data_IF_587930898708
#
_entry.id   IF_587930898708
#
_cell.length_a   1.000
_cell.length_b   1.000
_cell.length_c   1.000
_cell.angle_alpha   90.00
_cell.angle_beta   90.00
_cell.angle_gamma   90.00
#
_symmetry.space_group_name_H-M   'P 1'
#
loop_
_entity.id
_entity.type
_entity.pdbx_description
1 polymer ?
#
# COMPACT_ATOMS: atom_id res chain seq x y z
N UNK A 1 -17.78 19.88 -11.32
CA UNK A 1 -17.87 20.02 -10.03
C UNK A 1 -17.22 19.02 -9.24
N UNK A 2 -16.23 20.24 -8.43
CA UNK A 2 -14.76 18.97 -7.67
C UNK A 2 -14.81 19.43 -6.57
N UNK A 3 -14.71 20.55 -6.29
CA UNK A 3 -14.11 21.53 -5.30
C UNK A 3 -14.52 20.98 -3.71
N UNK A 4 -16.10 20.28 -3.77
CA UNK A 4 -16.56 20.04 -2.10
C UNK A 4 -15.15 19.22 -2.15
N UNK A 5 -14.90 17.78 -2.55
CA UNK A 5 -14.46 16.89 -2.52
C UNK A 5 -12.91 17.43 -2.19
N UNK A 6 -12.28 18.31 -2.83
CA UNK A 6 -11.03 18.78 -2.91
C UNK A 6 -10.92 19.71 -1.45
N UNK A 7 -12.03 20.23 -1.04
CA UNK A 7 -11.98 20.91 0.16
C UNK A 7 -11.73 19.93 1.61
N UNK A 8 -12.61 19.17 1.34
CA UNK A 8 -12.78 17.81 1.99
C UNK A 8 -11.13 17.00 2.60
N UNK A 9 -10.55 17.05 1.12
CA UNK A 9 -9.14 16.52 1.45
C UNK A 9 -8.38 17.30 1.91
N UNK A 10 -7.94 18.65 1.48
CA UNK A 10 -7.26 19.49 2.08
C UNK A 10 -7.24 20.14 3.64
N UNK A 11 -8.36 19.45 4.35
CA UNK A 11 -8.87 19.88 5.74
C UNK A 11 -8.04 19.17 6.55
N UNK A 12 -7.22 20.08 7.63
CA UNK A 12 -6.01 18.93 8.24
C UNK A 12 -6.32 18.52 9.43
N UNK A 13 -7.70 17.43 9.17
CA UNK A 13 -7.76 16.40 10.30
C UNK A 13 -6.72 16.12 10.95
N UNK A 14 -5.25 15.39 10.90
CA UNK A 14 -4.47 14.88 11.88
C UNK A 14 -4.18 16.06 12.66
N UNK A 15 -3.76 17.84 13.34
CA UNK A 15 -3.96 18.40 13.68
C UNK A 15 -5.13 18.70 14.89
N UNK A 16 -6.48 18.25 14.37
CA UNK A 16 -7.62 18.22 15.47
C UNK A 16 -7.87 16.77 16.52
N UNK A 17 -7.10 16.04 15.79
CA UNK A 17 -6.97 14.29 16.21
C UNK A 17 -6.13 15.10 16.98
N UNK A 18 -4.94 15.65 16.91
CA UNK A 18 -3.55 16.48 18.10
C UNK A 18 -4.30 16.71 19.33
N UNK A 19 -4.91 17.48 19.27
CA UNK A 19 -5.74 18.72 19.70
C UNK A 19 -6.88 17.72 20.67
N UNK A 20 -7.08 17.25 20.37
CA UNK A 20 -8.30 16.52 21.20
C UNK A 20 -8.41 15.21 21.90
N UNK A 21 -6.96 14.96 22.03
CA UNK A 21 -6.07 13.58 22.90
C UNK A 21 -6.94 12.55 23.29
N UNK A 22 -7.41 11.69 21.60
CA UNK A 22 -8.18 10.69 22.02
C UNK A 22 -7.59 9.31 20.95
N UNK A 23 -7.69 8.22 22.53
CA UNK A 23 -6.55 7.02 21.98
C UNK A 23 -7.47 6.13 21.47
N UNK A 24 -8.40 6.00 21.03
CA UNK A 24 -9.65 5.18 20.84
C UNK A 24 -9.75 4.65 19.39
N UNK A 25 -10.21 3.41 19.39
CA UNK A 25 -10.23 2.73 18.02
C UNK A 25 -11.09 3.51 17.02
N UNK A 26 -11.68 4.06 16.79
CA UNK A 26 -12.96 4.97 16.41
C UNK A 26 -12.49 6.35 15.48
N UNK A 27 -10.27 6.54 16.11
CA UNK A 27 -9.50 7.50 15.02
C UNK A 27 -9.00 6.96 14.02
N UNK A 28 -9.34 5.65 13.79
CA UNK A 28 -8.26 5.20 12.40
C UNK A 28 -9.81 5.16 11.01
N UNK A 29 -10.91 5.26 11.65
CA UNK A 29 -12.27 5.66 10.69
C UNK A 29 -12.02 7.04 9.93
N UNK A 30 -11.69 8.17 10.75
CA UNK A 30 -11.55 9.58 10.55
C UNK A 30 -10.48 9.56 9.65
N UNK A 31 -9.36 8.81 9.71
CA UNK A 31 -8.26 8.74 8.83
C UNK A 31 -8.61 8.29 7.26
N UNK A 32 -9.62 7.94 6.89
CA UNK A 32 -10.07 7.92 5.68
C UNK A 32 -10.29 8.70 5.14
N UNK A 33 -10.81 9.76 5.18
CA UNK A 33 -10.64 10.89 4.29
C UNK A 33 -8.74 11.26 4.15
N UNK A 34 -7.89 10.56 4.22
CA UNK A 34 -6.23 10.74 3.84
C UNK A 34 -6.01 9.80 2.23
N UNK A 35 -7.38 8.66 2.19
CA UNK A 35 -7.44 8.07 1.13
C UNK A 35 -8.41 9.20 -0.47
N UNK A 36 -8.76 10.29 0.26
CA UNK A 36 -8.86 11.40 -0.82
C UNK A 36 -7.91 11.57 -1.70
N UNK A 37 -6.60 12.05 -1.01
CA UNK A 37 -5.24 12.54 -1.49
C UNK A 37 -5.09 11.61 -2.70
N UNK A 38 -5.09 9.98 -2.52
CA UNK A 38 -4.84 8.96 -3.88
C UNK A 38 -5.84 9.93 -4.87
N UNK A 39 -7.29 10.34 -4.96
CA UNK A 39 -7.89 11.22 -5.99
C UNK A 39 -6.73 12.62 -6.78
N UNK A 40 -6.43 13.13 -5.92
CA UNK A 40 -5.51 14.05 -6.34
C UNK A 40 -4.42 13.52 -7.12
N UNK A 41 -3.43 12.21 -6.78
CA UNK A 41 -2.59 11.60 -7.62
C UNK A 41 -3.25 10.83 -8.54
N UNK A 42 -4.33 10.24 -8.57
CA UNK A 42 -5.21 9.68 -9.47
C UNK A 42 -5.67 10.76 -10.80
N UNK A 43 -6.11 12.00 -9.86
CA UNK A 43 -6.35 13.19 -10.90
C UNK A 43 -5.14 13.87 -12.08
N UNK A 44 -4.09 14.10 -11.25
CA UNK A 44 -2.82 14.31 -11.58
C UNK A 44 -2.67 13.00 -12.60
N UNK A 45 -2.43 11.91 -12.18
CA UNK A 45 -2.73 11.03 -13.38
C UNK A 45 -3.30 10.97 -15.01
N UNK A 46 -4.47 10.96 -14.79
CA UNK A 46 -5.76 11.50 -15.54
C UNK A 46 -5.19 12.99 -16.41
N UNK A 47 -4.82 13.90 -16.13
CA UNK A 47 -4.44 14.90 -16.39
C UNK A 47 -2.92 14.70 -17.54
N UNK A 48 -2.08 14.03 -16.70
CA UNK A 48 -0.71 13.59 -17.90
C UNK A 48 -2.01 12.88 -18.65
N UNK A 49 -2.32 11.68 -18.54
CA UNK A 49 -2.83 11.18 -19.38
C UNK A 49 -3.16 11.02 -20.70
N UNK A 50 -3.56 13.26 -20.71
CA UNK A 50 -4.86 13.77 -21.62
C UNK A 50 -3.91 14.64 -22.75
N UNK A 51 -2.27 14.90 -21.37
CA UNK A 51 -1.64 15.42 -22.44
C UNK A 51 -0.71 14.78 -23.35
N UNK A 52 -1.03 14.82 -24.85
CA UNK A 52 -0.53 14.58 -26.02
C UNK A 52 0.52 15.17 -26.31
N UNK A 53 1.25 16.10 -25.45
CA UNK A 53 2.75 16.60 -25.66
C UNK A 53 3.79 15.97 -24.57
N UNK A 54 3.44 14.72 -23.95
CA UNK A 54 4.49 13.63 -23.71
C UNK A 54 5.35 13.02 -24.48
N UNK A 55 5.15 12.89 -25.13
CA UNK A 55 5.91 12.04 -26.66
C UNK A 55 6.90 11.85 -26.17
N UNK A 56 8.18 12.39 -25.81
CA UNK A 56 9.24 12.17 -25.14
C UNK A 56 9.17 10.89 -24.20
N UNK A 57 10.32 10.56 -24.43
CA UNK A 57 10.73 9.23 -22.96
C UNK A 57 10.67 9.40 -21.65
N UNK A 58 10.82 10.81 -21.47
CA UNK A 58 10.38 11.95 -20.15
C UNK A 58 9.42 12.12 -19.62
N UNK A 59 8.13 12.15 -20.38
CA UNK A 59 6.87 11.88 -20.42
C UNK A 59 6.17 11.00 -20.23
N UNK A 60 6.41 9.75 -20.76
CA UNK A 60 6.21 8.46 -20.22
C UNK A 60 6.66 7.72 -18.63
N UNK A 61 7.71 8.34 -18.66
CA UNK A 61 8.19 7.80 -16.91
C UNK A 61 7.63 8.83 -16.22
N UNK A 62 7.23 9.62 -16.48
CA UNK A 62 6.97 10.85 -15.49
C UNK A 62 5.65 10.06 -14.95
N UNK A 63 4.82 9.71 -16.08
CA UNK A 63 3.46 8.85 -15.74
C UNK A 63 3.48 7.64 -14.49
N UNK A 64 4.65 6.69 -14.95
CA UNK A 64 4.60 5.52 -14.87
C UNK A 64 5.25 5.28 -13.27
N UNK A 65 6.13 6.49 -13.18
CA UNK A 65 7.00 6.46 -11.81
C UNK A 65 5.92 6.46 -10.64
N UNK A 66 5.51 7.29 -10.54
CA UNK A 66 4.51 7.86 -9.21
C UNK A 66 3.45 6.87 -9.48
N UNK A 67 3.06 6.29 -10.50
CA UNK A 67 1.96 4.97 -10.51
C UNK A 67 1.97 3.46 -9.74
N UNK A 68 3.02 3.05 -9.98
CA UNK A 68 4.00 1.90 -9.59
C UNK A 68 3.94 2.42 -7.83
N UNK A 69 5.06 3.64 -7.46
CA UNK A 69 5.20 4.00 -5.86
C UNK A 69 3.43 3.92 -5.52
N UNK A 70 2.62 4.62 -6.04
CA UNK A 70 1.39 4.51 -5.14
C UNK A 70 0.51 3.01 -5.00
N UNK A 71 0.56 2.53 -6.35
CA UNK A 71 0.23 0.91 -6.19
C UNK A 71 0.72 -0.26 -4.75
N UNK A 72 2.43 0.01 -4.99
CA UNK A 72 3.12 -0.15 -3.50
C UNK A 72 2.61 0.17 -2.39
N UNK A 73 2.71 1.47 -2.44
CA UNK A 73 1.90 1.76 -0.79
C UNK A 73 1.02 1.81 -0.65
N UNK A 74 -0.04 1.92 -1.23
CA UNK A 74 -1.69 1.05 -0.97
C UNK A 74 -1.54 -0.67 -0.74
N UNK A 75 -1.10 -1.43 -1.39
CA UNK A 75 -0.96 -3.05 -1.01
C UNK A 75 -0.16 -3.01 -0.28
N UNK A 76 1.23 -1.91 0.21
CA UNK A 76 1.77 -1.97 1.69
C UNK A 76 1.38 -2.08 2.57
N UNK A 77 0.05 -0.56 2.80
CA UNK A 77 -1.10 -0.82 3.76
C UNK A 77 -2.03 -1.33 3.96
N UNK A 78 -2.79 -2.28 2.79
CA UNK A 78 -3.36 -3.06 2.90
C UNK A 78 -2.57 -4.30 3.68
N UNK A 79 -1.08 -4.84 3.43
CA UNK A 79 -0.36 -6.03 4.04
C UNK A 79 -0.59 -6.03 5.35
N UNK A 80 0.32 -4.59 5.84
CA UNK A 80 -0.01 -3.89 7.01
C UNK A 80 -0.97 -3.96 7.61
N UNK A 81 -2.08 -3.31 7.13
CA UNK A 81 -3.55 -3.89 8.24
C UNK A 81 -4.15 -4.98 8.18
N UNK A 82 -3.63 -5.94 7.20
CA UNK A 82 -3.88 -7.75 7.35
C UNK A 82 -3.76 -8.22 8.78
N UNK A 83 -2.05 -8.01 8.72
CA UNK A 83 -1.42 -8.29 10.14
C UNK A 83 -1.92 -7.88 11.46
N UNK A 84 -2.26 -6.12 11.02
CA UNK A 84 -2.92 -5.70 12.69
C UNK A 84 -3.96 -5.59 13.20
N UNK A 85 -5.11 -6.01 12.17
CA UNK A 85 -6.39 -6.67 12.23
C UNK A 85 -6.47 -8.19 12.66
N UNK A 86 -5.30 -8.91 12.64
CA UNK A 86 -5.44 -10.46 13.42
C UNK A 86 -4.71 -10.37 14.64
N UNK A 87 -3.67 -9.15 14.97
CA UNK A 87 -3.08 -9.38 16.05
C UNK A 87 -4.45 -9.04 17.05
N UNK A 88 -4.74 -7.69 16.94
CA UNK A 88 -6.21 -7.26 17.82
C UNK A 88 -7.17 -8.25 17.94
N UNK A 89 -7.67 -8.75 17.20
CA UNK A 89 -8.12 -9.82 17.13
C UNK A 89 -8.03 -10.89 18.12
N UNK A 90 -6.59 -11.50 18.17
CA UNK A 90 -5.81 -12.41 18.61
C UNK A 90 -6.12 -12.08 20.59
N UNK A 91 -5.89 -10.60 20.48
CA UNK A 91 -5.61 -9.97 21.55
C UNK A 91 -7.15 -9.63 22.26
N UNK A 92 -8.10 -9.85 21.74
CA UNK A 92 -9.34 -9.70 22.18
C UNK A 92 -10.06 -11.49 22.81
N UNK A 93 -9.13 -12.22 22.73
CA UNK A 93 -9.23 -13.62 23.31
C UNK A 93 -10.33 -14.46 22.58
N UNK A 94 -10.70 -13.90 20.79
CA UNK A 94 -11.57 -14.62 19.68
C UNK A 94 -11.16 -16.19 19.61
N UNK A 95 -10.24 -16.88 19.73
CA UNK A 95 -9.81 -18.19 19.92
C UNK A 95 -9.38 -18.25 18.50
N UNK A 96 -9.00 -17.46 17.73
CA UNK A 96 -8.03 -17.48 16.06
C UNK A 96 -6.67 -18.04 16.42
N UNK A 97 -6.39 -18.99 16.55
CA UNK A 97 -5.30 -19.81 16.81
C UNK A 97 -4.17 -19.60 15.74
N UNK A 98 -4.56 -19.04 14.71
CA UNK A 98 -3.82 -18.84 13.13
C UNK A 98 -2.93 -17.87 13.58
N UNK A 99 -1.02 -18.09 13.57
CA UNK A 99 -0.63 -17.02 13.54
C UNK A 99 -0.60 -15.69 12.56
N UNK A 100 -0.10 -14.23 12.81
CA UNK A 100 -0.01 -13.82 11.24
C UNK A 100 1.28 -13.47 11.17
N UNK A 101 1.47 -12.65 9.60
CA UNK A 101 2.80 -12.88 9.27
C UNK A 101 3.41 -11.60 9.93
N UNK A 102 2.99 -11.34 10.93
CA UNK A 102 3.92 -10.13 11.67
C UNK A 102 4.03 -10.63 13.00
N UNK A 103 3.23 -11.95 13.49
CA UNK A 103 4.07 -12.25 14.61
C UNK A 103 4.71 -13.56 14.38
N UNK A 104 4.73 -14.17 12.92
CA UNK A 104 5.72 -15.27 12.96
C UNK A 104 7.58 -14.89 11.98
N UNK A 105 7.02 -13.71 11.79
CA UNK A 105 8.74 -12.97 11.59
C UNK A 105 9.84 -13.16 11.70
N UNK A 106 10.91 -13.72 11.49
CA UNK A 106 11.84 -14.33 12.09
C UNK A 106 13.17 -13.11 11.87
N UNK A 107 12.75 -12.38 11.14
CA UNK A 107 13.92 -11.84 9.89
C UNK A 107 14.92 -10.38 10.88
N UNK A 108 14.13 -9.96 11.63
CA UNK A 108 14.33 -8.65 12.03
C UNK A 108 15.22 -9.27 14.29
N UNK A 109 15.32 -10.35 13.87
CA UNK A 109 15.77 -11.30 15.49
C UNK A 109 15.31 -10.96 16.38
N UNK A 110 13.74 -10.61 16.55
CA UNK A 110 12.72 -10.57 17.26
C UNK A 110 11.50 -11.59 16.62
N UNK A 111 11.00 -12.73 17.91
CA UNK A 111 9.95 -13.33 17.39
C UNK A 111 8.50 -12.72 16.88
N UNK A 112 8.26 -11.73 17.76
CA UNK A 112 7.06 -10.65 17.42
C UNK A 112 7.04 -9.43 17.38
N UNK A 113 6.96 -8.88 16.00
CA UNK A 113 7.19 -7.70 15.45
C UNK A 113 6.17 -6.71 15.71
N UNK A 114 4.94 -7.52 16.09
CA UNK A 114 3.90 -7.21 16.32
C UNK A 114 3.83 -6.05 17.77
N UNK A 115 4.50 -6.58 18.79
CA UNK A 115 4.39 -6.51 19.94
C UNK A 115 5.98 -5.06 20.61
N UNK A 116 7.46 -5.72 19.42
CA UNK A 116 8.29 -4.87 19.99
C UNK A 116 9.03 -4.19 18.90
N UNK A 117 8.02 -4.60 17.55
CA UNK A 117 8.26 -3.56 16.44
C UNK A 117 7.66 -1.94 16.86
N UNK A 118 8.81 -1.05 15.80
CA UNK A 118 8.28 0.42 15.98
C UNK A 118 7.49 0.13 14.92
N UNK A 119 6.24 1.06 14.50
CA UNK A 119 5.35 1.14 13.54
C UNK A 119 5.54 1.70 12.61
N UNK A 120 6.67 2.35 12.17
CA UNK A 120 7.58 2.85 11.00
C UNK A 120 8.64 1.47 10.86
N UNK A 121 8.83 0.66 11.61
CA UNK A 121 9.72 -1.03 10.72
C UNK A 121 8.36 -1.49 10.41
N UNK A 122 7.35 -1.90 10.87
CA UNK A 122 6.38 -2.84 10.87
C UNK A 122 5.97 -2.60 8.98
N UNK A 123 5.87 -1.00 9.10
CA UNK A 123 5.11 -0.54 7.93
C UNK A 123 6.36 -0.80 6.50
N UNK A 124 7.60 -0.29 6.98
CA UNK A 124 8.66 -0.61 5.74
C UNK A 124 8.80 -1.90 5.29
N UNK A 125 9.19 -3.12 6.50
CA UNK A 125 9.21 -4.10 6.05
C UNK A 125 7.45 -4.90 5.67
N UNK A 126 6.59 -4.32 5.63
CA UNK A 126 4.84 -4.45 4.81
C UNK A 126 5.62 -4.48 3.01
N UNK A 127 6.38 -2.76 3.26
CA UNK A 127 6.13 -2.14 2.22
C UNK A 127 7.55 -3.05 1.05
N UNK A 128 9.00 -3.45 2.01
CA UNK A 128 9.70 -4.48 1.34
C UNK A 128 9.10 -5.83 0.88
N UNK A 129 7.74 -6.61 1.99
CA UNK A 129 7.35 -7.44 1.08
C UNK A 129 6.41 -6.85 -0.35
N UNK A 130 5.90 -6.34 -0.31
CA UNK A 130 5.27 -5.80 -1.23
C UNK A 130 5.97 -5.37 -2.82
N UNK A 131 7.26 -4.69 -2.34
CA UNK A 131 8.02 -4.35 -3.06
C UNK A 131 8.59 -5.14 -4.38
N UNK A 132 9.02 -6.57 -3.42
CA UNK A 132 10.01 -7.56 -4.25
C UNK A 132 9.03 -8.24 -4.10
N UNK A 133 7.54 -8.59 -3.75
CA UNK A 133 6.57 -9.45 -4.74
C UNK A 133 6.13 -8.78 -6.02
N UNK A 134 5.63 -7.82 -5.99
CA UNK A 134 5.52 -7.29 -7.53
C UNK A 134 7.06 -6.80 -7.85
N UNK A 135 8.03 -6.79 -8.03
CA UNK A 135 9.43 -6.98 -8.84
C UNK A 135 9.66 -8.55 -9.27
N UNK A 136 8.38 -9.23 -8.89
CA UNK A 136 8.54 -10.90 -9.41
C UNK A 136 10.49 -11.35 -8.46
N UNK A 137 10.72 -10.87 -7.79
CA UNK A 137 11.71 -11.33 -7.17
C UNK A 137 11.44 -12.21 -6.04
N UNK A 138 11.60 -13.63 -6.38
CA UNK A 138 11.30 -14.78 -5.32
C UNK A 138 11.38 -13.97 -3.73
N UNK A 139 10.72 -15.05 -2.84
CA UNK A 139 10.83 -14.92 -1.64
C UNK A 139 11.89 -14.32 -1.26
N UNK A 140 12.24 -13.05 -0.86
CA UNK A 140 13.41 -12.96 -0.04
C UNK A 140 12.88 -12.49 1.62
N UNK A 141 13.01 -13.81 2.32
CA UNK A 141 13.25 -14.32 3.73
C UNK A 141 11.65 -14.18 4.35
N UNK A 142 11.55 -15.01 4.49
CA UNK A 142 10.62 -15.94 5.80
C UNK A 142 9.10 -14.90 6.08
N UNK A 143 8.86 -14.36 5.24
CA UNK A 143 7.63 -13.64 5.14
C UNK A 143 6.71 -14.65 4.64
N UNK A 144 6.29 -15.66 4.61
CA UNK A 144 4.86 -16.39 3.84
C UNK A 144 3.51 -15.96 4.43
N UNK A 145 2.91 -15.92 3.87
CA UNK A 145 1.15 -15.85 4.73
C UNK A 145 0.94 -17.45 5.28
N UNK A 146 0.47 -16.94 6.06
CA UNK A 146 0.19 -17.93 7.56
C UNK A 146 -1.43 -18.63 7.49
N UNK A 147 -2.24 -17.22 6.75
CA UNK A 147 -3.66 -17.27 7.21
C UNK A 147 -4.08 -17.56 5.40
N UNK A 148 -5.53 -18.02 5.88
CA UNK A 148 -6.48 -17.98 4.43
C UNK A 148 -6.69 -16.47 4.32
N UNK A 149 -6.60 -15.92 4.61
CA UNK A 149 -7.23 -14.22 4.66
C UNK A 149 -6.14 -13.82 3.77
N UNK A 150 -4.46 -13.84 4.30
CA UNK A 150 -3.26 -13.64 3.67
C UNK A 150 -2.75 -13.98 2.42
N UNK A 151 -3.29 -15.36 2.28
CA UNK A 151 -2.97 -16.13 1.06
C UNK A 151 -3.65 -15.73 0.30
N UNK A 152 -5.08 -15.56 0.01
CA UNK A 152 -5.88 -15.09 -1.21
C UNK A 152 -5.53 -13.81 -0.98
N UNK A 153 -4.86 -12.73 -0.34
CA UNK A 153 -4.88 -10.87 -0.72
C UNK A 153 -3.46 -11.41 -1.38
N UNK A 154 -2.44 -12.44 -1.09
CA UNK A 154 -1.39 -12.68 -1.89
C UNK A 154 -1.87 -13.20 -3.30
N UNK A 155 -2.24 -14.23 -3.41
CA UNK A 155 -2.93 -14.37 -4.62
C UNK A 155 -3.77 -13.56 -5.39
N UNK A 156 -4.33 -12.21 -4.67
CA UNK A 156 -5.06 -11.33 -5.33
C UNK A 156 -4.09 -10.86 -6.23
N UNK A 157 -2.89 -10.21 -5.26
CA UNK A 157 -1.36 -9.11 -5.26
C UNK A 157 -1.08 -9.59 -6.25
N UNK A 158 -1.30 -11.29 -6.63
CA UNK A 158 0.31 -11.80 -7.58
C UNK A 158 -0.33 -11.68 -9.38
N UNK A 159 -2.25 -11.34 -9.19
CA UNK A 159 -3.04 -11.26 -10.70
C UNK A 159 -2.93 -9.77 -10.81
N UNK A 160 -2.37 -8.62 -9.91
CA UNK A 160 -2.21 -7.58 -10.06
C UNK A 160 -0.82 -7.31 -10.31
N UNK A 161 0.17 -8.13 -9.58
CA UNK A 161 1.30 -7.96 -10.08
C UNK A 161 1.65 -8.02 -11.79
N UNK A 162 1.01 -9.40 -12.19
CA UNK A 162 1.15 -9.86 -13.41
C UNK A 162 0.39 -8.46 -14.31
N UNK A 163 -0.78 -7.90 -14.22
CA UNK A 163 -1.67 -6.98 -15.00
C UNK A 163 -0.60 -6.05 -14.79
N UNK A 164 0.04 -5.21 -14.09
CA UNK A 164 0.50 -4.33 -14.21
C UNK A 164 2.08 -4.62 -14.26
N UNK A 165 2.88 -5.41 -14.83
CA UNK A 165 4.32 -5.82 -15.63
C UNK A 165 3.79 -5.74 -16.81
N UNK A 166 2.31 -6.71 -17.27
CA UNK A 166 1.81 -6.30 -18.92
C UNK A 166 2.49 -4.95 -19.05
N UNK A 167 1.17 -3.62 -18.39
CA UNK A 167 0.86 -2.49 -18.32
C UNK A 167 2.17 -2.09 -18.72
N UNK A 168 3.54 -2.01 -18.19
CA UNK A 168 4.37 -1.62 -17.82
C UNK A 168 5.57 -2.09 -19.11
N UNK A 169 5.36 -3.24 -19.56
CA UNK A 169 6.56 -3.33 -20.60
C UNK A 169 5.48 -3.19 -22.03
N UNK A 170 3.90 -2.32 -22.12
CA UNK A 170 3.29 -2.28 -23.13
C UNK A 170 3.73 -0.42 -23.14
N UNK A 171 3.42 0.19 -22.34
CA UNK A 171 4.27 1.16 -22.01
C UNK A 171 5.72 1.90 -22.18
N UNK A 172 6.47 0.90 -21.86
CA UNK A 172 8.00 0.70 -22.64
C UNK A 172 7.80 0.53 -23.86
N UNK A 173 7.46 -0.43 -24.54
CA UNK A 173 7.20 -0.64 -25.96
C UNK A 173 6.53 0.17 -26.66
N UNK A 174 5.64 0.91 -26.61
CA UNK A 174 5.19 1.63 -26.82
C UNK A 174 6.12 3.87 -26.77
N UNK A 175 6.83 3.49 -26.21
CA UNK A 175 8.24 4.31 -25.94
C UNK A 175 9.05 4.36 -27.23
N UNK A 176 9.78 2.95 -26.88
CA UNK A 176 10.65 2.59 -27.74
C UNK A 176 10.41 2.61 -28.98
N UNK A 177 9.26 2.25 -29.69
CA UNK A 177 8.22 2.53 -31.07
C UNK A 177 8.64 3.41 -31.49
N UNK A 178 7.74 4.65 -30.47
CA UNK A 178 8.03 5.99 -30.94
C UNK A 178 8.93 6.66 -30.91
N UNK A 179 10.32 6.22 -30.45
CA UNK A 179 11.94 6.82 -30.91
C UNK A 179 11.92 6.30 -32.00
#
# INVERSE_FOLDING_TARGET
SSFIWDLLAAFPYATLILSAGGKDSFETWWQLPKLLHVRVLYRYYIKQLADVRADTLTGGLRRLFPFIIAISHVMACIWWFLGRLKEQRWSEGSGDEDPSWISHYEGLGTDNIASKGSLAEQYLLSFYYITVTLSANGLVGRMLPQNIWEIFFVCVLMVITLTLYAFVLGEISNLVMKQ
#
